data_IF_658894339425
#
_entry.id   IF_658894339425
#
_cell.length_a   1.000
_cell.length_b   1.000
_cell.length_c   1.000
_cell.angle_alpha   90.00
_cell.angle_beta   90.00
_cell.angle_gamma   90.00
#
_symmetry.space_group_name_H-M   'P 1'
#
loop_
_entity.id
_entity.type
_entity.pdbx_description
1 polymer ?
#
# COMPACT_ATOMS: atom_id res chain seq x y z
N UNK A 1 -37.92 -35.46 48.71
CA UNK A 1 -38.39 -34.65 47.96
C UNK A 1 -39.12 -33.87 48.30
N UNK A 2 -38.67 -32.45 48.08
CA UNK A 2 -38.20 -31.96 46.90
C UNK A 2 -37.63 -30.51 46.89
N UNK A 3 -36.49 -30.40 46.30
CA UNK A 3 -36.06 -28.89 46.62
C UNK A 3 -36.33 -28.19 45.67
N UNK A 4 -36.58 -26.69 45.88
CA UNK A 4 -36.75 -25.29 45.69
C UNK A 4 -36.31 -24.75 45.56
N UNK A 5 -35.71 -23.61 44.33
CA UNK A 5 -34.09 -22.93 44.49
C UNK A 5 -35.35 -21.32 44.72
N UNK A 6 -34.38 -20.72 45.28
CA UNK A 6 -34.46 -19.27 44.79
C UNK A 6 -33.15 -18.83 44.67
N UNK A 7 -32.92 -17.20 44.19
CA UNK A 7 -32.23 -17.22 42.79
C UNK A 7 -30.90 -16.58 43.16
N UNK A 8 -30.30 -16.86 42.26
CA UNK A 8 -28.91 -16.31 41.61
C UNK A 8 -28.01 -15.21 41.89
N UNK A 9 -27.77 -14.13 42.43
CA UNK A 9 -27.38 -13.27 42.42
C UNK A 9 -25.88 -12.97 41.74
N UNK A 10 -26.13 -12.19 40.81
CA UNK A 10 -25.48 -11.29 40.02
C UNK A 10 -24.24 -10.91 40.40
N UNK A 11 -23.04 -11.78 40.63
CA UNK A 11 -21.54 -10.70 41.28
C UNK A 11 -20.99 -9.88 39.99
N UNK A 12 -21.68 -8.40 40.60
CA UNK A 12 -20.93 -7.52 39.91
C UNK A 12 -19.20 -7.65 39.85
N UNK A 13 -18.56 -7.47 39.05
CA UNK A 13 -16.99 -7.39 38.76
C UNK A 13 -16.87 -5.90 39.10
N UNK A 14 -16.49 -5.71 40.24
CA UNK A 14 -15.33 -3.93 40.27
C UNK A 14 -14.32 -4.27 39.27
N UNK A 15 -15.04 -3.07 38.64
CA UNK A 15 -13.73 -2.48 37.65
C UNK A 15 -12.82 -1.95 38.42
N UNK A 16 -11.34 -2.92 38.84
CA UNK A 16 -10.38 -2.02 39.06
C UNK A 16 -10.07 -0.90 38.22
N UNK A 17 -9.60 -0.13 38.96
CA UNK A 17 -9.02 1.42 37.96
C UNK A 17 -7.90 0.83 37.16
N UNK A 18 -7.48 1.67 36.31
CA UNK A 18 -6.24 1.38 35.33
C UNK A 18 -5.29 1.85 35.66
N UNK A 19 -5.01 2.49 36.99
CA UNK A 19 -3.74 2.43 37.49
C UNK A 19 -3.44 1.60 38.35
N UNK A 20 -4.12 0.65 38.88
CA UNK A 20 -3.80 -0.41 39.51
C UNK A 20 -3.60 -1.87 38.12
N UNK A 21 -3.88 -1.49 37.26
CA UNK A 21 -3.22 -2.47 36.47
C UNK A 21 -2.27 -2.25 35.80
N UNK A 22 -1.52 -0.83 35.55
CA UNK A 22 -0.26 -0.28 35.14
C UNK A 22 0.64 -0.64 36.40
N UNK A 23 0.34 -0.66 37.63
CA UNK A 23 1.15 -1.11 38.31
C UNK A 23 1.68 -2.10 38.60
N UNK A 24 0.84 -3.27 38.39
CA UNK A 24 1.68 -4.42 38.45
C UNK A 24 1.81 -5.11 36.92
N UNK A 25 1.29 -4.31 36.35
CA UNK A 25 2.12 -4.86 34.76
C UNK A 25 3.51 -4.40 34.28
N UNK A 26 4.51 -5.31 34.39
CA UNK A 26 5.65 -4.47 33.85
C UNK A 26 5.74 -4.49 31.77
N UNK A 27 5.65 -3.39 31.20
CA UNK A 27 5.16 -3.41 29.93
C UNK A 27 6.23 -3.53 29.35
N UNK A 28 7.16 -4.35 29.45
CA UNK A 28 7.88 -4.54 28.62
C UNK A 28 7.89 -5.26 27.30
N UNK A 29 8.44 -4.04 26.15
CA UNK A 29 8.31 -4.92 24.97
C UNK A 29 9.31 -6.15 24.53
N UNK A 30 8.78 -7.32 24.74
CA UNK A 30 9.29 -8.33 23.97
C UNK A 30 9.64 -8.23 22.81
N UNK A 31 11.14 -8.11 22.12
CA UNK A 31 11.91 -8.45 20.77
C UNK A 31 10.90 -9.77 20.85
N UNK A 32 9.90 -9.40 19.97
CA UNK A 32 9.21 -10.73 18.73
C UNK A 32 10.53 -10.88 17.89
N UNK A 33 11.37 -11.72 17.75
CA UNK A 33 11.88 -12.67 16.57
C UNK A 33 11.54 -12.60 14.76
N UNK A 34 9.97 -12.62 15.01
CA UNK A 34 9.58 -12.66 14.27
C UNK A 34 9.49 -11.32 13.00
N UNK A 35 10.78 -10.96 12.18
CA UNK A 35 10.25 -10.11 11.61
C UNK A 35 9.20 -9.94 10.72
N UNK A 36 8.66 -8.78 10.69
CA UNK A 36 7.12 -9.20 9.87
C UNK A 36 7.43 -8.99 8.26
N UNK A 37 7.54 -10.10 7.67
CA UNK A 37 7.56 -10.28 6.13
C UNK A 37 6.79 -9.64 5.72
N UNK A 38 7.12 -8.34 4.90
CA UNK A 38 6.41 -7.46 4.35
C UNK A 38 6.24 -8.28 2.94
N UNK A 39 5.47 -9.10 2.75
CA UNK A 39 5.04 -9.49 1.47
C UNK A 39 4.46 -8.37 0.56
N UNK A 40 5.37 -7.94 0.10
CA UNK A 40 5.30 -6.68 -1.03
C UNK A 40 5.34 -7.47 -2.82
N UNK A 41 4.79 -8.81 -2.66
CA UNK A 41 4.81 -9.19 -4.01
C UNK A 41 3.30 -9.56 -5.08
N UNK A 42 2.19 -8.40 -4.16
CA UNK A 42 1.07 -7.70 -4.75
C UNK A 42 1.74 -6.28 -5.38
N UNK A 43 2.82 -5.88 -4.51
CA UNK A 43 2.93 -4.57 -4.90
C UNK A 43 3.32 -3.94 -6.52
N UNK A 44 2.44 -3.15 -7.33
CA UNK A 44 2.58 -2.78 -8.46
C UNK A 44 3.64 -2.10 -8.75
N UNK A 45 3.94 -2.98 -10.39
CA UNK A 45 5.04 -1.83 -11.19
C UNK A 45 5.96 -2.18 -10.54
N UNK A 46 6.99 -1.67 -10.56
CA UNK A 46 8.88 -1.08 -9.90
C UNK A 46 8.39 -0.91 -8.07
N UNK A 47 7.48 -1.63 -7.78
CA UNK A 47 7.57 -1.79 -6.16
C UNK A 47 7.49 -3.07 -6.05
N UNK A 48 7.03 -4.26 -6.70
CA UNK A 48 7.06 -5.57 -6.76
C UNK A 48 8.36 -6.20 -6.43
N UNK A 49 8.09 -6.98 -5.19
CA UNK A 49 9.50 -7.58 -4.31
C UNK A 49 10.04 -6.46 -4.10
N UNK A 50 10.01 -5.61 -3.61
CA UNK A 50 10.74 -4.72 -2.87
C UNK A 50 11.26 -4.82 -1.38
N UNK A 51 11.07 -5.82 -1.38
CA UNK A 51 11.91 -6.74 0.06
C UNK A 51 13.57 -7.93 -0.39
N UNK A 52 13.28 -7.82 -1.76
CA UNK A 52 14.23 -8.40 -2.40
C UNK A 52 15.56 -7.38 -2.47
N UNK A 53 15.21 -6.48 -2.11
CA UNK A 53 16.66 -5.41 -2.28
C UNK A 53 17.48 -4.77 -1.87
N UNK A 54 19.02 -4.97 -1.72
CA UNK A 54 19.17 -4.66 -0.53
C UNK A 54 19.09 -2.91 0.52
N UNK A 55 19.19 -2.90 1.44
CA UNK A 55 18.79 -1.55 2.09
C UNK A 55 20.30 -1.53 2.78
N UNK A 56 20.32 0.18 1.81
CA UNK A 56 21.56 0.44 2.32
C UNK A 56 21.49 1.33 3.71
N UNK A 57 20.00 2.14 3.79
CA UNK A 57 19.92 2.80 4.95
C UNK A 57 18.77 2.92 5.01
N UNK A 58 18.11 2.83 6.48
CA UNK A 58 16.55 1.94 6.89
C UNK A 58 15.88 3.69 7.43
N UNK A 59 16.49 4.83 6.92
CA UNK A 59 15.64 5.78 7.68
C UNK A 59 15.77 7.01 6.67
N UNK A 60 14.57 7.45 6.35
CA UNK A 60 14.33 8.31 5.38
C UNK A 60 13.39 9.21 5.84
N UNK A 61 13.25 10.72 5.57
CA UNK A 61 12.46 11.33 5.84
C UNK A 61 11.15 11.57 4.23
N UNK A 62 9.81 10.99 4.78
CA UNK A 62 9.18 11.00 3.06
C UNK A 62 8.75 12.65 2.90
N UNK A 63 9.09 12.60 2.28
CA UNK A 63 8.78 13.49 0.77
C UNK A 63 7.72 13.53 0.41
N UNK A 64 7.08 15.09 0.35
CA UNK A 64 5.32 14.49 -0.43
C UNK A 64 5.39 14.82 -2.18
N UNK A 65 6.47 15.28 -2.67
CA UNK A 65 6.95 15.79 -3.75
C UNK A 65 7.16 14.43 -4.92
N UNK A 66 6.13 14.24 -5.57
CA UNK A 66 5.71 13.30 -6.85
C UNK A 66 4.70 12.40 -6.74
N UNK A 67 4.10 11.53 -7.37
CA UNK A 67 3.50 10.58 -7.75
C UNK A 67 3.61 9.41 -7.98
N UNK A 68 2.73 8.03 -7.06
CA UNK A 68 3.13 6.45 -7.97
C UNK A 68 2.69 7.06 -9.23
N UNK A 69 2.96 6.16 -9.99
CA UNK A 69 2.83 5.88 -11.55
C UNK A 69 1.34 5.97 -11.24
N UNK A 70 0.69 5.01 -10.93
CA UNK A 70 -0.63 4.77 -11.02
C UNK A 70 -1.57 6.04 -10.11
N UNK A 71 -0.95 7.01 -9.43
CA UNK A 71 -1.51 7.94 -9.13
C UNK A 71 -1.24 9.48 -9.98
N UNK A 72 -0.68 9.30 -10.53
CA UNK A 72 -0.13 10.81 -11.36
C UNK A 72 -1.77 11.90 -11.79
N UNK A 73 -1.66 13.16 -11.65
CA UNK A 73 -2.44 13.97 -12.66
C UNK A 73 -1.92 13.43 -14.23
N UNK A 74 -3.98 13.36 -14.27
CA UNK A 74 -3.22 13.02 -16.15
C UNK A 74 -2.53 13.05 -17.64
N UNK A 75 -2.17 14.79 -17.03
CA UNK A 75 -1.27 15.34 -18.28
C UNK A 75 0.09 14.42 -17.79
N UNK A 76 0.57 14.97 -16.98
CA UNK A 76 1.84 14.03 -16.24
C UNK A 76 2.01 12.20 -16.54
N UNK A 77 0.89 11.70 -16.76
CA UNK A 77 0.36 10.19 -17.02
C UNK A 77 0.75 9.75 -18.52
N UNK A 78 -0.15 10.96 -19.06
CA UNK A 78 0.44 11.17 -20.38
C UNK A 78 1.97 11.15 -21.10
N UNK A 79 2.18 12.35 -20.27
CA UNK A 79 3.59 13.16 -20.46
C UNK A 79 4.89 11.61 -20.73
N UNK A 80 4.36 10.62 -19.52
CA UNK A 80 5.99 9.85 -19.07
C UNK A 80 4.68 8.21 -19.23
N UNK A 81 3.71 8.26 -20.10
CA UNK A 81 3.20 6.75 -20.10
C UNK A 81 3.48 6.12 -22.03
N UNK A 82 3.54 5.00 -21.75
CA UNK A 82 3.42 4.11 -22.94
C UNK A 82 2.46 3.16 -22.99
N UNK A 83 1.61 3.75 -24.74
CA UNK A 83 0.91 2.82 -25.55
C UNK A 83 1.29 1.76 -26.07
N UNK A 84 1.12 0.54 -25.78
CA UNK A 84 1.03 -0.93 -26.20
C UNK A 84 -0.21 -0.91 -27.30
N UNK A 85 0.34 -0.31 -28.37
CA UNK A 85 -0.17 -0.36 -29.45
C UNK A 85 -0.11 -1.53 -30.36
N UNK A 86 -1.43 -2.34 -31.15
CA UNK A 86 -0.87 -3.36 -31.99
C UNK A 86 -0.96 -2.31 -32.89
N UNK A 87 0.16 -2.82 -33.78
CA UNK A 87 0.21 -2.25 -35.17
C UNK A 87 -0.81 -3.22 -36.32
N UNK A 88 -1.28 -2.12 -37.05
CA UNK A 88 -1.99 -2.50 -38.21
C UNK A 88 -1.48 -3.05 -39.23
N UNK A 89 -1.42 -3.80 -40.13
CA UNK A 89 -0.32 -4.40 -41.02
C UNK A 89 -0.33 -3.26 -42.50
N UNK A 90 -1.08 -2.41 -42.61
CA UNK A 90 -0.25 -1.30 -44.00
C UNK A 90 0.00 -0.03 -43.37
N UNK A 91 -0.36 0.91 -42.73
CA UNK A 91 0.55 2.13 -42.46
C UNK A 91 1.83 1.72 -41.94
N UNK A 92 2.48 2.68 -42.37
CA UNK A 92 3.88 2.78 -41.63
C UNK A 92 3.60 3.60 -40.03
N UNK A 93 5.08 2.96 -39.33
CA UNK A 93 4.72 3.08 -38.01
C UNK A 93 5.17 4.68 -37.63
N UNK A 94 5.44 5.79 -38.59
CA UNK A 94 5.43 6.91 -38.77
C UNK A 94 4.41 7.59 -38.30
N UNK A 95 3.52 6.90 -39.40
CA UNK A 95 1.81 7.41 -39.63
C UNK A 95 0.91 7.20 -38.37
N UNK A 96 1.24 6.05 -38.20
CA UNK A 96 0.64 5.65 -36.98
C UNK A 96 0.71 6.44 -35.50
N UNK A 97 1.80 6.43 -35.88
CA UNK A 97 2.69 7.53 -34.51
C UNK A 97 1.84 9.02 -34.93
N UNK A 98 1.98 9.29 -35.82
CA UNK A 98 1.24 11.04 -36.40
C UNK A 98 -0.37 11.13 -35.84
N UNK A 99 -1.08 9.72 -36.33
CA UNK A 99 -2.52 9.53 -36.04
C UNK A 99 -2.66 9.74 -34.19
N UNK A 100 -1.84 9.10 -33.26
CA UNK A 100 -2.11 9.03 -32.24
C UNK A 100 -1.68 10.11 -31.79
N UNK A 101 -0.71 11.26 -32.11
CA UNK A 101 -0.13 12.61 -31.52
C UNK A 101 -1.30 13.12 -31.43
N UNK A 102 -2.51 13.64 -33.09
CA UNK A 102 -3.79 13.92 -33.22
C UNK A 102 -4.17 13.92 -32.22
N UNK A 103 -4.25 12.33 -32.30
CA UNK A 103 -6.06 12.19 -31.59
C UNK A 103 -5.95 12.84 -29.70
N UNK A 104 -4.24 12.89 -29.32
CA UNK A 104 -4.25 12.66 -28.04
C UNK A 104 -3.48 14.64 -28.13
N UNK A 105 -3.40 14.93 -29.11
CA UNK A 105 -3.34 17.05 -28.99
C UNK A 105 -1.90 16.79 -28.53
N UNK A 106 -0.26 16.09 -28.33
CA UNK A 106 0.89 16.20 -27.72
C UNK A 106 1.65 16.76 -28.43
N UNK A 107 2.86 17.55 -28.18
CA UNK A 107 3.92 18.29 -28.50
C UNK A 107 5.08 17.30 -29.18
N UNK A 108 5.36 16.66 -28.27
CA UNK A 108 6.70 15.83 -28.31
C UNK A 108 6.74 14.31 -28.55
N UNK A 109 7.10 13.60 -29.88
CA UNK A 109 7.09 12.47 -30.30
C UNK A 109 8.67 11.91 -29.65
N UNK A 110 8.36 10.55 -29.44
CA UNK A 110 9.64 9.53 -29.03
C UNK A 110 10.42 9.43 -29.89
N UNK A 111 11.85 10.36 -29.98
CA UNK A 111 13.00 9.92 -30.67
C UNK A 111 13.96 8.72 -30.18
#
# INVERSE_FOLDING_TARGET
MSVEASPAKKKKQRKSSVGAKHADEVFTVKPEPTTPSLETSQWPLLLKNVHLMNIRESHFEPNTCGFSPLHRPLIDHIKHGVINLDKPSNPSSHEVVAWVKRALNVEKNWS
#
